data_IF_053676640714
#
_entry.id   IF_053676640714
#
_cell.length_a   1.000
_cell.length_b   1.000
_cell.length_c   1.000
_cell.angle_alpha   90.00
_cell.angle_beta   90.00
_cell.angle_gamma   90.00
#
_symmetry.space_group_name_H-M   'P 1'
#
loop_
_entity.id
_entity.type
_entity.pdbx_description
1 polymer ?
#
# COMPACT_ATOMS: atom_id res chain seq x y z
N UNK A 1 -14.02 -27.93 33.71
CA UNK A 1 -14.00 -26.73 32.94
C UNK A 1 -12.99 -26.75 31.72
N UNK A 2 -13.34 -26.25 30.78
CA UNK A 2 -12.46 -26.62 29.25
C UNK A 2 -11.76 -25.48 29.47
N UNK A 3 -10.06 -25.85 29.02
CA UNK A 3 -9.03 -25.12 29.12
C UNK A 3 -8.82 -24.43 27.96
N UNK A 4 -8.77 -23.21 27.80
CA UNK A 4 -9.17 -22.85 26.03
C UNK A 4 -7.50 -23.17 25.68
N UNK A 5 -7.72 -23.32 24.42
CA UNK A 5 -6.70 -23.71 23.57
C UNK A 5 -5.85 -22.60 22.65
N UNK A 6 -4.86 -21.72 23.29
CA UNK A 6 -4.51 -20.84 22.05
C UNK A 6 -3.83 -21.40 21.26
N UNK A 7 -3.99 -21.58 20.26
CA UNK A 7 -3.73 -21.52 18.85
C UNK A 7 -2.42 -20.90 18.26
N UNK A 8 -1.38 -21.27 18.92
CA UNK A 8 -0.09 -20.58 18.63
C UNK A 8 -0.24 -20.86 16.55
N UNK A 9 -0.27 -19.84 16.26
CA UNK A 9 0.24 -19.64 14.69
C UNK A 9 1.96 -20.31 14.52
N UNK A 10 2.04 -21.36 14.35
CA UNK A 10 3.42 -21.61 13.53
C UNK A 10 4.45 -20.35 13.13
N UNK A 11 4.45 -19.88 13.82
CA UNK A 11 5.60 -18.78 13.09
C UNK A 11 6.71 -19.82 12.45
N UNK A 12 6.25 -19.93 10.83
CA UNK A 12 7.15 -20.22 9.40
C UNK A 12 8.00 -19.07 9.14
N UNK A 13 7.39 -18.03 9.73
CA UNK A 13 8.13 -16.54 9.58
C UNK A 13 9.62 -15.71 9.67
N UNK A 14 10.45 -16.66 10.50
CA UNK A 14 11.69 -16.58 10.86
C UNK A 14 12.63 -15.78 9.48
N UNK A 15 12.47 -16.93 8.48
CA UNK A 15 12.95 -16.81 7.28
C UNK A 15 12.84 -15.55 6.61
N UNK A 16 10.84 -15.13 6.59
CA UNK A 16 10.69 -13.83 5.54
C UNK A 16 10.74 -12.81 6.38
N UNK A 17 10.84 -12.60 7.63
CA UNK A 17 10.95 -11.44 8.52
C UNK A 17 12.63 -10.91 8.38
N UNK A 18 13.89 -11.92 8.30
CA UNK A 18 15.41 -11.92 8.63
C UNK A 18 15.83 -11.69 6.97
N UNK A 19 14.55 -11.79 6.27
CA UNK A 19 15.34 -11.53 4.53
C UNK A 19 14.83 -10.51 4.68
N UNK A 20 13.49 -9.69 4.89
CA UNK A 20 13.01 -8.31 4.60
C UNK A 20 14.05 -7.45 5.48
N UNK A 21 14.67 -7.80 6.79
CA UNK A 21 15.70 -7.29 7.72
C UNK A 21 16.90 -6.89 7.06
N UNK A 22 17.46 -8.10 6.19
CA UNK A 22 18.55 -7.47 5.59
C UNK A 22 18.81 -6.97 4.15
N UNK A 23 17.29 -7.02 3.89
CA UNK A 23 17.13 -5.92 3.02
C UNK A 23 17.10 -4.58 2.80
N UNK A 24 16.61 -4.47 4.09
CA UNK A 24 16.67 -2.87 4.62
C UNK A 24 17.58 -2.52 5.36
N UNK A 25 18.98 -3.15 5.87
CA UNK A 25 20.04 -3.06 6.13
C UNK A 25 21.01 -3.05 4.72
N UNK A 26 20.85 -3.57 4.11
CA UNK A 26 21.67 -3.38 2.95
C UNK A 26 21.45 -2.46 2.04
N UNK A 27 20.04 -2.24 1.69
CA UNK A 27 19.63 -1.20 0.64
C UNK A 27 19.82 -1.94 -0.97
N UNK A 28 19.70 -3.21 -0.78
CA UNK A 28 20.53 -3.72 -1.94
C UNK A 28 18.76 -4.90 -2.69
N UNK A 29 17.91 -4.58 -2.11
CA UNK A 29 16.72 -5.34 -2.27
C UNK A 29 16.08 -4.32 -2.73
N UNK A 30 15.23 -4.41 -4.63
CA UNK A 30 14.34 -3.52 -4.84
C UNK A 30 12.86 -3.65 -3.86
N UNK A 31 12.46 -2.62 -3.37
CA UNK A 31 11.42 -2.87 -2.57
C UNK A 31 10.65 -3.79 -3.35
N UNK A 32 9.72 -4.91 -2.71
CA UNK A 32 9.40 -6.25 -3.29
C UNK A 32 7.99 -5.96 -3.71
N UNK A 33 7.66 -4.88 -4.72
CA UNK A 33 6.13 -4.03 -5.39
C UNK A 33 5.45 -5.84 -5.70
N UNK A 34 3.89 -4.77 -5.43
CA UNK A 34 2.75 -6.38 -5.94
C UNK A 34 1.87 -5.67 -6.80
N UNK A 35 1.29 -6.36 -7.60
CA UNK A 35 1.22 -5.77 -8.66
C UNK A 35 -0.79 -5.94 -8.20
N UNK A 36 -1.82 -5.34 -8.03
CA UNK A 36 -3.11 -5.51 -7.85
C UNK A 36 -4.11 -4.65 -9.17
N UNK A 37 -5.10 -4.69 -9.26
CA UNK A 37 -6.09 -4.07 -10.02
C UNK A 37 -6.68 -2.96 -8.99
N UNK A 38 -6.38 -1.59 -10.28
CA UNK A 38 -7.18 -0.20 -9.51
C UNK A 38 -8.46 -0.51 -8.99
N UNK A 39 -9.60 -1.04 -9.44
CA UNK A 39 -10.66 -1.24 -9.36
C UNK A 39 -10.78 -1.96 -7.38
N UNK A 40 -9.36 -2.67 -7.13
CA UNK A 40 -9.35 -3.05 -5.64
C UNK A 40 -8.82 -2.32 -4.73
N UNK A 41 -7.27 -1.38 -5.12
CA UNK A 41 -7.01 -0.31 -5.03
C UNK A 41 -7.75 0.66 -3.89
N UNK A 42 -8.35 1.65 -5.29
CA UNK A 42 -9.46 2.21 -5.07
C UNK A 42 -10.49 2.32 -3.77
N UNK A 43 -11.07 1.34 -4.02
CA UNK A 43 -11.93 1.43 -2.66
C UNK A 43 -11.05 0.92 -0.96
N UNK A 44 -9.91 0.60 -0.93
CA UNK A 44 -9.15 0.37 -0.04
C UNK A 44 -8.51 2.10 0.57
N UNK A 45 -7.83 2.99 -0.18
CA UNK A 45 -7.78 3.82 -0.14
C UNK A 45 -8.81 5.30 0.56
N UNK A 46 -9.80 4.61 -0.60
CA UNK A 46 -10.71 5.85 -0.21
C UNK A 46 -11.64 5.22 1.29
N UNK A 47 -11.81 4.38 1.69
CA UNK A 47 -12.02 3.61 3.43
C UNK A 47 -10.57 4.24 4.32
N UNK A 48 -9.85 4.08 3.84
CA UNK A 48 -8.24 4.97 4.55
C UNK A 48 -8.79 6.19 4.54
N UNK A 49 -8.69 7.07 3.89
CA UNK A 49 -9.23 8.53 4.10
C UNK A 49 -10.11 8.80 4.70
N UNK A 50 -11.12 7.75 4.28
CA UNK A 50 -12.81 8.19 4.82
C UNK A 50 -12.80 8.34 6.89
N UNK A 51 -11.63 7.28 6.69
CA UNK A 51 -11.57 6.86 8.42
C UNK A 51 -10.62 7.30 9.20
N UNK A 52 -9.66 8.23 8.27
CA UNK A 52 -8.63 8.67 8.97
C UNK A 52 -6.99 8.21 9.21
N UNK A 53 -6.98 6.36 8.24
CA UNK A 53 -6.55 6.06 8.73
C UNK A 53 -5.05 5.88 8.35
N UNK A 54 -3.82 6.53 9.62
CA UNK A 54 -2.73 6.98 9.96
C UNK A 54 -1.97 6.25 9.07
N UNK A 55 -1.85 5.09 8.72
CA UNK A 55 -0.85 4.42 7.88
C UNK A 55 -1.14 4.84 6.95
N UNK A 56 -1.96 5.56 5.93
CA UNK A 56 -1.84 5.91 4.70
C UNK A 56 -0.68 7.36 4.63
N UNK A 57 -0.35 7.77 5.28
CA UNK A 57 0.50 8.99 5.26
C UNK A 57 1.50 8.78 5.52
N UNK A 58 2.18 7.25 6.25
CA UNK A 58 3.47 6.69 5.93
C UNK A 58 3.82 6.59 4.59
N UNK A 59 2.88 6.59 3.46
CA UNK A 59 3.19 6.28 2.08
C UNK A 59 3.19 7.96 1.17
N UNK A 60 2.92 8.94 1.77
CA UNK A 60 2.76 9.98 1.42
C UNK A 60 3.94 10.23 0.17
N UNK A 61 5.03 10.04 0.04
CA UNK A 61 6.18 10.40 -0.53
C UNK A 61 6.78 9.35 -1.57
N UNK A 62 6.07 8.33 -1.46
CA UNK A 62 6.10 6.58 -1.85
C UNK A 62 5.70 7.43 -3.17
N UNK A 63 6.09 6.80 -4.61
CA UNK A 63 5.66 7.04 -6.01
C UNK A 63 5.27 5.35 -5.72
N UNK A 64 4.11 5.68 -6.68
CA UNK A 64 3.07 4.60 -7.56
C UNK A 64 3.43 4.37 -8.75
N UNK A 65 3.20 2.83 -9.52
CA UNK A 65 3.49 2.69 -11.01
C UNK A 65 2.50 2.62 -11.31
N UNK A 66 2.32 3.24 -12.51
CA UNK A 66 0.56 3.07 -12.93
C UNK A 66 0.65 3.37 -14.31
N UNK A 67 -0.22 2.76 -15.30
CA UNK A 67 -0.40 2.69 -16.76
C UNK A 67 -0.23 4.04 -17.52
N UNK A 68 0.36 4.58 -18.60
CA UNK A 68 0.46 5.74 -19.02
C UNK A 68 -0.65 6.57 -19.72
N UNK A 69 -1.28 5.88 -19.93
CA UNK A 69 -2.91 5.97 -20.41
C UNK A 69 -3.83 6.17 -19.15
N UNK A 70 -3.73 5.87 -18.26
CA UNK A 70 -3.95 6.61 -16.83
C UNK A 70 -3.41 7.60 -16.36
N UNK A 71 -2.35 7.31 -16.50
CA UNK A 71 -1.75 9.28 -15.69
C UNK A 71 -2.34 10.15 -16.63
N UNK A 72 -2.28 9.78 -17.92
CA UNK A 72 -2.80 11.30 -18.82
C UNK A 72 -4.69 11.27 -18.25
N UNK A 73 -5.16 10.48 -17.93
CA UNK A 73 -6.53 10.87 -17.42
C UNK A 73 -6.71 11.25 -16.13
N UNK A 74 -5.95 10.93 -15.44
CA UNK A 74 -6.26 11.44 -13.64
C UNK A 74 -5.22 13.48 -13.97
N UNK A 75 -4.10 13.22 -14.82
CA UNK A 75 -3.74 14.78 -15.35
C UNK A 75 -5.02 15.39 -15.54
N UNK A 76 -5.65 15.09 -16.98
CA UNK A 76 -6.57 16.32 -17.30
C UNK A 76 -8.02 16.07 -16.61
N UNK A 77 -8.06 15.18 -15.67
CA UNK A 77 -9.31 15.36 -14.19
C UNK A 77 -8.71 16.51 -13.76
N UNK A 78 -7.59 16.16 -12.68
CA UNK A 78 -7.26 17.19 -12.11
C UNK A 78 -7.14 18.77 -12.72
N UNK A 79 -6.24 19.19 -13.54
CA UNK A 79 -6.72 20.61 -14.39
C UNK A 79 -8.33 21.03 -14.56
N UNK A 80 -9.13 20.13 -15.21
CA UNK A 80 -10.60 20.06 -14.90
C UNK A 80 -11.14 20.66 -13.42
N UNK A 81 -10.77 19.86 -12.58
CA UNK A 81 -11.10 20.64 -11.56
C UNK A 81 -10.30 21.46 -10.73
N UNK A 82 -9.22 22.13 -10.88
CA UNK A 82 -8.60 23.16 -10.57
C UNK A 82 -9.09 24.54 -11.45
N UNK A 83 -9.74 24.51 -12.80
CA UNK A 83 -10.35 25.28 -13.36
C UNK A 83 -11.96 25.61 -12.71
N UNK A 84 -12.54 24.31 -12.35
CA UNK A 84 -13.41 24.62 -12.15
C UNK A 84 -13.80 24.90 -10.52
N UNK A 85 -12.81 25.63 -9.74
CA UNK A 85 -12.91 25.65 -8.56
C UNK A 85 -12.35 27.58 -8.48
N UNK A 86 -11.81 27.64 -9.76
CA UNK A 86 -11.19 28.95 -9.71
C UNK A 86 -12.29 30.04 -10.64
#
# INVERSE_FOLDING_TARGET
MSKPSLRLFQANDSSDRRERELDRITGSADAKTVAIPLGKMVPLLMDAVRNDRAWLRDFADDTVRIDADLYGVLLAYSQLRQTAAA
#
